data_IF_275400910981
#
_entry.id   IF_275400910981
#
_cell.length_a   1.000
_cell.length_b   1.000
_cell.length_c   1.000
_cell.angle_alpha   90.00
_cell.angle_beta   90.00
_cell.angle_gamma   90.00
#
_symmetry.space_group_name_H-M   'P 1'
#
loop_
_entity.id
_entity.type
_entity.pdbx_description
1 polymer ?
#
# COMPACT_ATOMS: atom_id res chain seq x y z
N UNK A 1 -6.91 -40.72 0.35
CA UNK A 1 -5.93 -39.90 1.02
C UNK A 1 -5.06 -39.92 -0.04
N UNK A 2 -5.25 -39.19 -1.14
CA UNK A 2 -4.55 -38.26 -1.86
C UNK A 2 -3.87 -36.68 -0.96
N UNK A 3 -2.90 -36.95 -1.56
CA UNK A 3 -1.82 -35.63 -0.87
C UNK A 3 -1.77 -34.68 -2.05
N UNK A 4 -2.09 -33.37 -1.87
CA UNK A 4 -2.11 -32.14 -2.63
C UNK A 4 -0.67 -31.62 -2.35
N UNK A 5 0.13 -31.91 -3.47
CA UNK A 5 1.55 -31.13 -3.58
C UNK A 5 1.37 -30.31 -4.12
N UNK A 6 1.34 -29.16 -3.67
CA UNK A 6 1.49 -27.76 -3.57
C UNK A 6 2.45 -27.36 -4.02
N UNK A 7 3.21 -27.83 -5.27
CA UNK A 7 4.39 -27.32 -5.68
C UNK A 7 4.16 -26.18 -7.07
N UNK A 8 3.85 -25.48 -6.83
CA UNK A 8 4.27 -24.37 -7.71
C UNK A 8 4.44 -22.53 -6.98
N UNK A 9 5.40 -22.07 -6.60
CA UNK A 9 5.53 -20.70 -6.10
C UNK A 9 4.94 -20.07 -6.97
N UNK A 10 3.23 -20.20 -7.08
CA UNK A 10 2.38 -18.97 -8.09
C UNK A 10 2.47 -17.65 -7.06
N UNK A 11 3.00 -17.20 -7.22
CA UNK A 11 2.27 -15.39 -7.01
C UNK A 11 1.28 -15.39 -6.98
N UNK A 12 0.89 -15.06 -5.95
CA UNK A 12 -0.72 -15.44 -5.69
C UNK A 12 -1.44 -14.25 -6.84
N UNK A 13 -1.73 -14.43 -7.73
CA UNK A 13 -2.60 -13.94 -8.78
C UNK A 13 -3.31 -12.77 -8.25
N UNK A 14 -3.06 -11.77 -7.83
CA UNK A 14 -4.59 -10.49 -7.38
C UNK A 14 -5.07 -10.45 -8.59
N UNK A 15 -5.35 -11.09 -9.81
CA UNK A 15 -6.18 -10.82 -11.23
C UNK A 15 -7.66 -11.42 -10.78
N UNK A 16 -8.08 -12.51 -9.65
CA UNK A 16 -9.38 -12.82 -9.75
C UNK A 16 -10.03 -12.48 -9.16
N UNK A 17 -10.32 -11.61 -7.99
CA UNK A 17 -11.01 -10.95 -7.45
C UNK A 17 -11.87 -9.43 -7.87
N UNK A 18 -11.31 -8.98 -8.83
CA UNK A 18 -12.15 -7.59 -9.03
C UNK A 18 -12.54 -7.95 -10.59
N UNK A 19 -14.28 -8.75 -10.60
CA UNK A 19 -15.17 -8.88 -11.66
C UNK A 19 -16.37 -7.89 -11.38
N UNK A 20 -16.48 -6.41 -11.77
CA UNK A 20 -17.70 -6.06 -12.11
C UNK A 20 -17.77 -4.78 -10.60
N UNK A 21 -18.03 -3.85 -10.43
CA UNK A 21 -19.18 -2.66 -10.02
C UNK A 21 -18.55 -1.39 -10.76
N UNK A 22 -18.53 -1.12 -11.81
CA UNK A 22 -18.64 0.55 -12.18
C UNK A 22 -18.98 1.04 -11.62
N UNK A 23 -19.11 1.77 -10.50
CA UNK A 23 -19.70 3.05 -9.54
C UNK A 23 -18.46 4.05 -9.93
N UNK A 24 -19.04 4.72 -10.89
CA UNK A 24 -18.82 6.58 -11.04
C UNK A 24 -18.78 7.00 -9.64
N UNK A 25 -17.56 6.80 -9.48
CA UNK A 25 -17.13 7.85 -7.98
C UNK A 25 -16.68 9.20 -8.49
N UNK A 26 -17.35 10.15 -8.08
CA UNK A 26 -16.75 11.85 -8.24
C UNK A 26 -15.41 11.92 -7.79
N UNK A 27 -14.77 12.73 -8.63
CA UNK A 27 -13.09 12.20 -7.74
C UNK A 27 -13.73 13.53 -6.59
N UNK A 28 -12.97 12.89 -5.54
CA UNK A 28 -12.74 13.66 -4.29
C UNK A 28 -12.19 14.57 -4.69
N UNK A 29 -11.83 16.00 -5.23
CA UNK A 29 -10.57 17.22 -5.05
C UNK A 29 -10.73 17.33 -3.89
N UNK A 30 -9.29 16.83 -3.04
CA UNK A 30 -8.66 17.03 -1.83
C UNK A 30 -8.47 18.71 -2.09
N UNK A 31 -9.04 19.53 -1.31
CA UNK A 31 -8.18 21.42 -1.61
C UNK A 31 -7.11 20.82 -0.92
N UNK A 32 -6.18 21.04 -1.95
CA UNK A 32 -4.60 20.99 -1.69
C UNK A 32 -4.42 22.18 -0.35
N UNK A 33 -4.48 22.06 0.72
CA UNK A 33 -3.94 22.96 1.33
C UNK A 33 -2.40 22.57 1.74
N UNK A 34 -1.86 23.43 1.07
CA UNK A 34 -0.49 23.52 1.35
C UNK A 34 -0.23 24.08 2.74
N UNK A 35 -0.13 22.88 3.52
CA UNK A 35 0.29 23.38 5.20
C UNK A 35 2.00 23.41 5.01
N UNK A 36 2.36 24.57 5.02
CA UNK A 36 3.62 24.82 5.85
C UNK A 36 4.21 23.92 6.78
N UNK A 37 4.33 22.96 6.07
CA UNK A 37 5.36 21.81 6.39
C UNK A 37 6.78 22.41 7.26
N UNK A 38 6.98 22.11 8.34
CA UNK A 38 8.18 22.49 8.58
C UNK A 38 8.71 21.47 7.97
N UNK A 39 10.37 21.58 7.73
CA UNK A 39 11.11 20.69 6.76
C UNK A 39 11.83 20.26 8.11
N UNK A 40 10.71 18.74 8.42
CA UNK A 40 11.78 17.85 9.69
C UNK A 40 11.56 16.87 8.65
N UNK A 41 12.78 16.35 8.89
CA UNK A 41 12.66 15.20 7.78
C UNK A 41 11.91 13.38 8.73
N UNK A 42 11.71 12.42 8.51
CA UNK A 42 11.34 11.93 8.99
C UNK A 42 12.32 11.50 9.78
N UNK A 43 11.81 10.47 10.81
CA UNK A 43 12.83 10.12 12.05
C UNK A 43 13.10 8.73 11.25
N UNK A 44 14.42 8.11 11.39
CA UNK A 44 14.78 6.31 10.83
C UNK A 44 14.72 5.70 11.76
N UNK A 45 14.21 4.46 11.87
CA UNK A 45 12.84 3.97 10.82
C UNK A 45 11.71 4.69 11.29
N UNK A 46 10.50 4.77 10.64
CA UNK A 46 9.50 5.38 10.84
C UNK A 46 8.59 4.20 10.29
N UNK A 47 7.20 4.66 11.43
CA UNK A 47 6.01 3.39 10.74
C UNK A 47 4.93 3.96 10.49
N UNK A 48 3.99 3.13 9.37
CA UNK A 48 3.40 3.24 8.79
C UNK A 48 2.37 2.68 9.23
N UNK A 49 0.63 2.43 8.78
CA UNK A 49 -0.55 1.68 8.92
C UNK A 49 -1.29 1.99 7.74
N UNK A 50 -1.23 0.75 7.29
CA UNK A 50 -2.35 0.81 6.14
C UNK A 50 -3.52 -0.08 6.14
N UNK A 51 -4.60 0.97 6.21
CA UNK A 51 -6.12 0.35 6.69
C UNK A 51 -6.94 0.55 5.61
N UNK A 52 -7.80 -0.17 5.29
CA UNK A 52 -9.26 -0.39 4.75
C UNK A 52 -9.42 -0.84 3.61
N UNK A 53 -10.56 -0.72 2.41
CA UNK A 53 -11.05 -1.13 1.50
C UNK A 53 -9.98 -0.20 0.16
N UNK A 54 -9.70 -1.50 -0.57
CA UNK A 54 -8.98 -0.94 -2.14
C UNK A 54 -9.96 -0.52 -2.58
N UNK A 55 -9.45 0.23 -3.43
CA UNK A 55 -10.69 1.06 -4.82
C UNK A 55 -9.74 1.57 -6.03
N UNK A 56 -10.41 1.15 -6.80
CA UNK A 56 -9.66 0.92 -8.05
C UNK A 56 -9.38 2.54 -8.20
N UNK A 57 -8.00 2.79 -9.18
CA UNK A 57 -7.76 4.41 -9.50
C UNK A 57 -7.71 3.94 -11.16
N UNK A 58 -9.00 5.06 -11.52
CA UNK A 58 -9.18 5.58 -12.82
C UNK A 58 -8.28 6.90 -13.16
N UNK A 59 -8.43 7.53 -12.23
CA UNK A 59 -7.32 8.84 -12.34
C UNK A 59 -6.52 9.01 -11.02
N UNK A 60 -5.64 9.16 -11.02
CA UNK A 60 -4.59 9.01 -9.45
C UNK A 60 -4.07 10.85 -9.43
N UNK A 61 -3.50 11.21 -8.69
CA UNK A 61 -2.72 12.24 -8.89
C UNK A 61 -1.39 12.12 -9.15
N UNK A 62 -0.30 13.45 -9.96
CA UNK A 62 1.08 13.00 -10.15
C UNK A 62 1.91 13.15 -8.98
N UNK A 63 2.01 12.33 -8.90
CA UNK A 63 3.45 12.07 -7.06
C UNK A 63 4.42 12.48 -7.68
N UNK A 64 4.76 12.88 -8.62
CA UNK A 64 6.35 13.04 -9.20
C UNK A 64 7.12 12.10 -9.28
N UNK A 65 6.84 10.63 -9.29
CA UNK A 65 7.86 9.38 -8.96
C UNK A 65 7.53 8.88 -10.64
N UNK A 66 8.63 8.45 -11.48
CA UNK A 66 8.82 8.56 -12.95
C UNK A 66 8.64 6.66 -13.09
N UNK A 67 8.41 5.98 -12.16
CA UNK A 67 8.26 4.66 -12.11
C UNK A 67 6.52 4.26 -12.10
N UNK A 68 6.34 5.48 -11.52
CA UNK A 68 4.67 4.66 -11.29
C UNK A 68 3.57 5.54 -12.39
N UNK A 69 2.70 5.72 -13.16
CA UNK A 69 2.14 6.14 -14.13
C UNK A 69 0.18 5.80 -13.25
N UNK A 70 -0.39 6.36 -12.37
CA UNK A 70 -1.88 6.20 -11.86
C UNK A 70 -2.45 6.42 -12.60
N UNK A 71 -2.78 6.65 -13.63
CA UNK A 71 -3.89 6.91 -15.00
C UNK A 71 -3.74 5.36 -15.88
N UNK A 72 -2.97 5.26 -15.91
CA UNK A 72 -2.72 3.66 -16.71
C UNK A 72 -3.87 2.64 -16.24
N UNK A 73 -4.54 2.79 -15.44
CA UNK A 73 -6.27 2.18 -14.78
C UNK A 73 -5.52 0.84 -13.93
N UNK A 74 -4.43 0.64 -13.48
CA UNK A 74 -3.79 -0.54 -12.93
C UNK A 74 -3.70 -0.53 -11.54
N UNK A 75 -3.92 0.77 -11.10
CA UNK A 75 -3.84 0.82 -9.69
C UNK A 75 -4.97 0.71 -8.36
N UNK A 76 -5.13 0.31 -7.67
CA UNK A 76 -5.65 0.26 -6.66
C UNK A 76 -5.65 0.87 -5.24
N UNK A 77 -6.16 1.47 -4.52
CA UNK A 77 -5.92 2.80 -3.48
C UNK A 77 -6.32 2.57 -2.10
N UNK A 78 -5.73 2.02 -1.08
CA UNK A 78 -6.12 3.00 0.35
C UNK A 78 -5.43 3.72 1.16
N UNK A 79 -5.80 3.47 2.18
CA UNK A 79 -5.50 5.05 3.52
C UNK A 79 -4.28 4.34 4.02
N UNK A 80 -3.55 5.88 4.58
CA UNK A 80 -2.24 5.56 5.06
C UNK A 80 -2.97 6.12 6.31
N UNK A 81 -2.13 5.85 7.94
CA UNK A 81 -2.69 6.24 8.98
C UNK A 81 -0.85 6.29 9.87
N UNK A 82 -0.87 7.19 10.42
CA UNK A 82 0.64 7.55 10.84
C UNK A 82 0.61 6.61 12.15
N UNK A 83 2.01 6.02 13.06
CA UNK A 83 2.26 5.33 13.48
C UNK A 83 3.25 5.84 14.31
N UNK A 84 4.59 5.47 14.08
CA UNK A 84 5.30 6.39 14.47
C UNK A 84 6.82 7.25 13.17
N UNK A 85 7.27 8.11 13.72
CA UNK A 85 8.61 8.94 12.65
C UNK A 85 8.15 9.81 11.78
N UNK A 86 6.91 9.86 10.99
CA UNK A 86 6.50 10.68 10.36
C UNK A 86 6.28 11.89 10.96
N UNK A 87 6.76 13.27 10.23
CA UNK A 87 6.71 14.69 10.77
C UNK A 87 5.06 14.72 10.34
N UNK A 88 4.27 15.54 11.10
CA UNK A 88 3.08 16.49 11.30
C UNK A 88 1.92 15.73 12.13
N UNK A 89 0.85 15.55 11.57
CA UNK A 89 -0.15 14.45 12.02
C UNK A 89 0.25 13.69 12.66
N UNK A 90 0.19 13.35 13.95
CA UNK A 90 0.05 11.96 14.97
C UNK A 90 -1.18 11.60 15.22
N UNK A 91 -2.25 11.84 15.27
CA UNK A 91 -3.20 11.31 15.18
C UNK A 91 -3.69 10.00 14.45
N UNK A 92 -3.49 8.85 15.44
CA UNK A 92 -3.84 7.51 14.79
C UNK A 92 -4.83 6.91 14.15
N UNK A 93 -5.86 7.79 14.25
CA UNK A 93 -7.00 7.80 13.57
C UNK A 93 -7.69 8.72 12.78
N UNK A 94 -6.62 9.62 12.18
CA UNK A 94 -6.68 10.30 10.48
C UNK A 94 -5.69 9.89 9.87
N UNK A 95 -6.58 9.51 8.99
CA UNK A 95 -5.61 9.41 7.53
C UNK A 95 -4.49 10.83 7.37
N UNK A 96 -3.26 10.06 6.70
CA UNK A 96 -2.43 10.85 6.28
C UNK A 96 -2.21 10.91 5.01
N UNK A 97 -2.51 9.50 4.05
CA UNK A 97 -2.02 9.69 2.91
C UNK A 97 -2.72 8.44 1.93
N UNK A 98 -2.59 7.99 1.28
CA UNK A 98 -2.99 7.01 0.06
C UNK A 98 -2.05 6.14 -0.10
N UNK A 99 -1.79 4.92 0.04
CA UNK A 99 -0.87 3.85 -0.42
C UNK A 99 -1.61 3.38 -1.89
N UNK A 100 -1.02 3.23 -2.52
CA UNK A 100 -1.35 2.60 -4.27
C UNK A 100 -0.26 1.60 -4.38
N UNK A 101 -1.48 0.32 -4.87
CA UNK A 101 -0.52 -1.15 -5.56
C UNK A 101 -0.98 -1.23 -6.86
N UNK A 102 -0.38 -2.08 -7.85
CA UNK A 102 -0.16 -2.34 -8.70
C UNK A 102 -1.12 -3.72 -8.75
N UNK A 103 -2.57 -3.76 -9.58
CA UNK A 103 -3.09 -5.01 -9.34
C UNK A 103 -2.24 -6.18 -10.21
N UNK A 104 -1.73 -5.99 -10.81
CA UNK A 104 -0.90 -6.90 -11.97
C UNK A 104 0.11 -6.64 -11.74
N UNK A 105 1.00 -6.03 -10.89
CA UNK A 105 2.22 -5.95 -10.65
C UNK A 105 3.15 -6.17 -9.70
N UNK A 106 4.90 -5.44 -9.85
CA UNK A 106 5.28 -5.31 -8.64
C UNK A 106 5.68 -4.45 -7.52
N UNK A 107 5.01 -3.31 -8.38
CA UNK A 107 4.96 -1.63 -7.86
C UNK A 107 3.95 -1.39 -6.77
N UNK A 108 4.32 -0.74 -6.00
CA UNK A 108 3.65 0.36 -5.32
C UNK A 108 4.13 1.82 -4.45
N UNK A 109 3.15 2.40 -4.20
CA UNK A 109 3.70 4.00 -4.39
C UNK A 109 2.73 4.73 -2.81
N UNK A 110 3.56 5.56 -1.89
CA UNK A 110 3.24 6.19 -1.26
C UNK A 110 2.70 7.55 -1.48
N UNK A 111 1.70 8.22 -1.16
CA UNK A 111 2.12 9.72 -1.16
C UNK A 111 1.35 9.92 0.40
N UNK A 112 2.37 10.57 0.77
CA UNK A 112 2.40 10.75 2.31
C UNK A 112 3.03 12.70 2.75
N UNK A 113 2.37 13.16 4.25
CA UNK A 113 2.97 14.54 4.07
C UNK A 113 4.52 14.67 3.70
N UNK A 114 5.02 15.24 2.72
CA UNK A 114 6.25 16.02 2.29
C UNK A 114 6.88 15.16 1.49
N UNK A 115 6.47 14.37 1.13
CA UNK A 115 6.15 13.80 -0.38
C UNK A 115 5.50 11.85 -1.15
N UNK A 116 6.12 11.83 -2.00
CA UNK A 116 6.29 10.32 -2.21
C UNK A 116 7.48 9.23 -2.55
N UNK A 117 7.12 8.13 -2.41
CA UNK A 117 8.18 7.09 -3.06
C UNK A 117 7.15 5.87 -3.29
N UNK A 118 8.15 5.22 -4.66
CA UNK A 118 7.73 3.85 -4.93
C UNK A 118 8.74 3.26 -4.19
N UNK A 119 7.90 1.61 -4.23
CA UNK A 119 8.81 0.71 -3.98
C UNK A 119 8.28 -0.35 -4.78
N UNK A 120 9.04 -1.73 -4.46
CA UNK A 120 8.80 -2.93 -5.57
C UNK A 120 8.97 -4.38 -4.61
N UNK A 121 8.04 -5.11 -4.29
CA UNK A 121 7.67 -6.16 -3.95
C UNK A 121 9.05 -7.02 -4.11
N UNK A 122 9.52 -7.29 -3.23
CA UNK A 122 10.93 -8.46 -3.28
C UNK A 122 10.42 -9.85 -2.84
N UNK A 123 10.13 -9.90 -1.96
CA UNK A 123 9.36 -11.05 -1.21
C UNK A 123 7.95 -11.01 -0.64
N UNK A 124 7.46 -12.54 -0.57
CA UNK A 124 6.18 -12.13 -0.14
C UNK A 124 5.70 -13.71 0.66
N UNK A 125 5.62 -13.34 2.05
CA UNK A 125 5.29 -14.88 2.36
C UNK A 125 3.81 -14.83 3.11
N UNK A 126 3.07 -14.57 2.45
CA UNK A 126 1.72 -14.66 2.61
C UNK A 126 1.06 -16.23 2.44
N UNK A 127 0.44 -16.45 3.60
CA UNK A 127 -0.40 -17.90 4.07
C UNK A 127 -2.07 -17.43 4.27
N UNK A 128 -2.69 -18.72 3.42
CA UNK A 128 -3.96 -18.40 3.77
C UNK A 128 -4.32 -18.62 4.91
N UNK A 129 -5.18 -18.01 6.07
CA UNK A 129 -5.80 -18.14 7.24
C UNK A 129 -7.29 -18.10 7.42
N UNK A 130 -7.66 -19.77 7.82
CA UNK A 130 -9.03 -19.71 7.93
C UNK A 130 -9.48 -19.35 9.67
N UNK A 131 -10.34 -18.25 9.96
CA UNK A 131 -10.89 -17.78 10.54
C UNK A 131 -11.86 -18.58 11.82
N UNK A 132 -13.13 -19.20 11.11
CA UNK A 132 -13.02 -20.80 11.62
C UNK A 132 -14.56 -20.33 11.43
N UNK A 133 -14.51 -18.92 10.73
CA UNK A 133 -16.28 -18.31 9.95
C UNK A 133 -16.35 -18.05 9.20
N UNK A 134 -15.18 -18.95 8.11
CA UNK A 134 -15.56 -19.00 6.04
C UNK A 134 -15.15 -17.96 6.08
N UNK A 135 -14.11 -16.83 6.87
CA UNK A 135 -13.36 -15.71 6.16
C UNK A 135 -12.14 -16.41 5.47
N UNK A 136 -12.30 -15.38 4.58
CA UNK A 136 -10.90 -15.77 3.46
C UNK A 136 -9.90 -14.56 3.57
N UNK A 137 -8.62 -15.24 4.53
CA UNK A 137 -7.74 -14.31 4.83
C UNK A 137 -6.28 -14.75 4.11
N UNK A 138 -5.49 -13.94 3.79
CA UNK A 138 -3.53 -13.99 4.05
C UNK A 138 -3.24 -12.51 4.88
N UNK A 139 -2.63 -13.57 5.55
CA UNK A 139 -1.75 -13.09 6.60
C UNK A 139 -0.33 -13.50 6.75
N UNK A 140 1.37 -12.91 6.49
CA UNK A 140 2.19 -12.78 6.90
C UNK A 140 2.83 -11.49 6.57
N UNK A 141 4.21 -11.34 5.92
CA UNK A 141 4.94 -10.79 5.54
C UNK A 141 5.67 -10.77 3.90
N UNK A 142 5.78 -9.01 3.80
CA UNK A 142 6.06 -8.71 2.39
C UNK A 142 7.63 -8.00 2.47
N UNK A 143 8.56 -7.77 2.02
CA UNK A 143 9.55 -6.98 1.82
C UNK A 143 9.66 -6.44 0.46
N UNK A 144 9.93 -5.31 0.89
CA UNK A 144 10.09 -4.34 -0.33
C UNK A 144 11.11 -3.24 -0.36
N UNK A 145 11.77 -2.88 -1.74
CA UNK A 145 13.25 -2.02 -1.62
C UNK A 145 12.37 -0.71 -2.27
N UNK A 146 13.05 0.54 -1.97
CA UNK A 146 12.77 1.98 -2.49
C UNK A 146 12.94 1.89 -3.45
N UNK A 147 13.07 2.35 -4.45
CA UNK A 147 13.14 2.67 -5.59
C UNK A 147 13.18 4.09 -6.25
N UNK A 148 12.46 4.91 -5.48
CA UNK A 148 12.25 6.43 -6.07
C UNK A 148 11.48 6.35 -4.84
N UNK A 149 11.89 8.16 -4.55
CA UNK A 149 11.20 9.21 -3.52
C UNK A 149 11.57 10.78 -3.97
N UNK A 150 10.55 11.31 -3.31
CA UNK A 150 10.70 13.02 -3.80
C UNK A 150 10.38 13.54 -2.18
N UNK A 151 10.55 14.49 -2.45
CA UNK A 151 10.55 15.57 -0.45
C UNK A 151 11.26 14.92 0.05
N UNK A 152 10.96 15.28 0.95
CA UNK A 152 11.46 14.85 2.72
C UNK A 152 12.57 13.13 2.30
N UNK A 153 11.56 12.33 1.26
CA UNK A 153 12.20 10.97 1.59
C UNK A 153 13.32 10.63 0.74
N UNK A 154 14.06 11.75 0.11
CA UNK A 154 14.84 11.24 -1.22
C UNK A 154 15.51 10.19 -0.59
N UNK A 155 15.57 10.62 0.36
CA UNK A 155 17.24 9.65 1.24
C UNK A 155 16.84 8.57 1.60
N UNK A 156 15.96 8.11 1.41
CA UNK A 156 15.48 6.70 1.90
C UNK A 156 15.56 5.78 0.51
N UNK A 157 15.77 6.32 -0.91
CA UNK A 157 15.89 5.65 -1.70
C UNK A 157 16.89 4.73 -1.87
N UNK A 158 16.66 3.16 -1.64
CA UNK A 158 17.87 2.05 -1.50
C UNK A 158 17.19 1.58 -0.50
N UNK A 159 16.39 1.99 0.50
CA UNK A 159 15.90 1.12 1.63
C UNK A 159 14.69 0.16 1.55
N UNK A 160 14.37 0.19 2.60
CA UNK A 160 13.68 -1.35 2.81
C UNK A 160 12.28 -0.78 3.43
N UNK A 161 11.11 -1.38 2.98
CA UNK A 161 9.83 -2.18 4.28
C UNK A 161 9.72 -3.32 4.17
N UNK A 162 9.72 -3.28 5.81
CA UNK A 162 9.23 -4.80 6.02
C UNK A 162 7.79 -4.56 6.73
N UNK A 163 6.83 -5.08 5.77
CA UNK A 163 5.57 -5.32 6.04
C UNK A 163 4.74 -6.76 6.81
N UNK A 164 3.71 -6.45 7.46
CA UNK A 164 3.31 -7.48 8.23
C UNK A 164 2.16 -7.19 8.29
N UNK A 165 1.49 -7.66 7.35
CA UNK A 165 0.16 -7.50 6.46
C UNK A 165 -1.17 -8.57 6.99
N UNK A 166 -2.09 -8.33 7.03
CA UNK A 166 -3.66 -9.10 6.74
C UNK A 166 -4.27 -8.75 5.42
N UNK A 167 -4.39 -9.48 4.53
CA UNK A 167 -5.69 -9.13 3.44
C UNK A 167 -7.04 -9.95 3.85
N UNK A 168 -8.23 -9.13 3.94
CA UNK A 168 -9.44 -9.78 4.30
C UNK A 168 -9.85 -9.70 2.74
N UNK A 169 -10.38 -11.02 2.10
CA UNK A 169 -10.74 -11.18 0.68
C UNK A 169 -12.31 -11.31 1.09
N UNK A 170 -13.44 -10.28 1.18
CA UNK A 170 -14.88 -9.86 0.79
C UNK A 170 -15.42 -10.60 0.33
N UNK A 171 -16.89 -11.18 0.62
CA UNK A 171 -17.27 -12.44 -0.56
C UNK A 171 -17.82 -11.28 -2.06
N UNK A 172 -17.96 -9.80 -1.52
CA UNK A 172 -18.32 -8.79 -2.99
C UNK A 172 -16.77 -8.65 -3.70
N UNK A 173 -15.26 -9.23 -3.36
CA UNK A 173 -14.52 -9.48 -4.07
C UNK A 173 -13.61 -8.29 -3.85
N UNK A 174 -13.97 -7.47 -2.89
CA UNK A 174 -12.73 -6.47 -2.30
C UNK A 174 -12.00 -6.86 -1.53
N UNK A 175 -11.27 -6.17 -1.83
CA UNK A 175 -10.17 -6.40 -0.49
C UNK A 175 -9.85 -5.40 1.06
N UNK A 176 -9.92 -5.85 2.11
CA UNK A 176 -9.77 -4.97 3.29
C UNK A 176 -8.40 -5.07 3.62
N UNK A 177 -7.37 -4.49 3.45
CA UNK A 177 -6.40 -4.47 4.48
C UNK A 177 -5.76 -3.92 5.84
N UNK A 178 -5.06 -4.25 6.40
CA UNK A 178 -4.33 -3.81 7.34
C UNK A 178 -3.00 -4.15 7.84
N UNK A 179 -2.03 -3.40 7.30
CA UNK A 179 -0.96 -3.69 7.31
C UNK A 179 -0.15 -2.81 7.98
N UNK A 180 1.12 -3.16 8.65
CA UNK A 180 1.69 -2.11 9.17
C UNK A 180 3.44 -2.81 8.29
N UNK A 181 3.63 -1.14 7.54
CA UNK A 181 5.27 -0.85 7.20
C UNK A 181 6.12 -0.19 7.83
N UNK A 182 6.94 -1.00 8.29
CA UNK A 182 8.47 -0.33 9.08
C UNK A 182 9.06 0.07 8.14
N UNK A 183 9.70 1.31 7.53
CA UNK A 183 10.11 1.60 6.71
C UNK A 183 11.93 2.56 7.13
N UNK A 184 12.64 2.20 6.37
CA UNK A 184 13.99 2.41 7.19
C UNK A 184 14.90 2.78 5.69
N UNK A 185 15.74 3.83 6.01
CA UNK A 185 16.95 3.86 5.23
C UNK A 185 17.63 3.05 4.68
N UNK A 186 18.61 3.17 3.31
CA UNK A 186 19.91 2.29 3.30
C UNK A 186 20.76 1.54 4.55
#
# INVERSE_FOLDING_TARGET
>A
MERFMITDRAMINRRTAIGGALVALSPLAFPGRAMAQGKTKPSDPFVLLLKGLYQPVAHGPNLGLSVVDLNDGSYSVTKIYPVSGIPGNTNPNKAIGSFYTQLNGDLCAYHVPGGSFAMRFIDSDLVPVDDGNGGNFLEGTEELTILEATGIYRSFVGGHNHMVDKLHFLASGDIDEYCFCNISSP
#
